data_IF_751977080967
#
_entry.id   IF_751977080967
#
_cell.length_a   1.000
_cell.length_b   1.000
_cell.length_c   1.000
_cell.angle_alpha   90.00
_cell.angle_beta   90.00
_cell.angle_gamma   90.00
#
_symmetry.space_group_name_H-M   'P 1'
#
loop_
_entity.id
_entity.type
_entity.pdbx_description
1 polymer ?
#
# COMPACT_ATOMS: atom_id res chain seq x y z
N UNK A 1 -18.73 11.23 4.46
CA UNK A 1 -17.88 11.48 5.36
C UNK A 1 -17.80 10.90 6.54
N UNK A 2 -17.52 10.03 6.60
CA UNK A 2 -17.34 9.27 7.95
C UNK A 2 -16.06 7.97 7.84
N UNK A 3 -14.93 8.03 7.96
CA UNK A 3 -15.03 6.97 9.42
C UNK A 3 -13.25 7.06 9.92
N UNK A 4 -12.64 7.24 11.51
CA UNK A 4 -11.79 7.72 11.99
C UNK A 4 -10.97 6.27 11.94
N UNK A 5 -9.72 5.99 10.52
CA UNK A 5 -9.25 4.97 10.30
C UNK A 5 -7.80 5.14 10.64
N UNK A 6 -7.30 5.47 11.87
CA UNK A 6 -6.03 4.97 12.17
C UNK A 6 -4.75 4.77 11.84
N UNK A 7 -3.99 6.13 12.74
CA UNK A 7 -2.60 6.67 12.02
C UNK A 7 -1.70 5.15 11.78
N UNK A 8 -1.87 4.26 12.46
CA UNK A 8 -1.04 2.79 11.88
C UNK A 8 -1.27 2.42 10.48
N UNK A 9 -2.51 2.73 9.56
CA UNK A 9 -2.52 2.56 8.66
C UNK A 9 -1.98 3.36 7.30
N UNK A 10 -1.59 4.79 7.55
CA UNK A 10 -0.47 5.55 7.23
C UNK A 10 0.93 5.34 7.31
N UNK A 11 1.34 4.38 8.68
CA UNK A 11 2.21 4.03 8.89
C UNK A 11 2.84 2.77 8.25
N UNK A 12 1.92 2.01 8.00
CA UNK A 12 2.53 0.46 7.01
C UNK A 12 2.10 1.00 5.77
N UNK A 13 1.52 1.83 5.07
CA UNK A 13 1.73 2.96 3.91
C UNK A 13 3.05 2.88 3.49
N UNK A 14 3.63 3.86 4.55
CA UNK A 14 4.73 4.56 4.34
C UNK A 14 5.91 3.38 4.30
N UNK A 15 6.29 2.62 5.23
CA UNK A 15 6.86 1.49 5.38
C UNK A 15 6.83 0.24 3.94
N UNK A 16 5.47 0.25 3.67
CA UNK A 16 5.23 -0.47 1.85
C UNK A 16 5.97 0.96 1.01
N UNK A 17 6.05 1.96 0.94
CA UNK A 17 6.67 3.08 0.04
C UNK A 17 7.89 3.39 0.40
N UNK A 18 8.88 2.80 1.03
CA UNK A 18 9.92 3.25 1.22
C UNK A 18 10.45 1.91 0.40
N UNK A 19 10.00 0.84 0.15
CA UNK A 19 10.07 -0.35 -0.82
C UNK A 19 10.91 0.13 -2.51
N UNK A 20 11.49 -0.02 -3.15
CA UNK A 20 11.68 0.34 -4.09
C UNK A 20 11.20 -0.20 -5.50
N UNK A 21 10.28 0.08 -5.62
CA UNK A 21 9.42 -0.41 -6.84
C UNK A 21 10.65 -0.31 -8.18
N UNK A 22 11.12 -1.37 -8.69
CA UNK A 22 11.73 -2.02 -10.06
C UNK A 22 11.00 -2.13 -11.17
N UNK A 23 9.91 -1.70 -10.50
CA UNK A 23 8.69 -2.08 -11.91
C UNK A 23 8.47 -1.26 -12.87
N UNK A 24 8.69 -1.18 -14.16
CA UNK A 24 8.40 -0.37 -15.14
C UNK A 24 6.90 0.34 -14.55
N UNK A 25 6.89 1.70 -14.42
CA UNK A 25 5.76 2.65 -13.68
C UNK A 25 4.48 2.44 -14.86
N UNK A 26 5.25 2.69 -15.88
CA UNK A 26 4.20 2.54 -17.72
C UNK A 26 3.39 1.58 -17.71
N UNK A 27 3.93 0.13 -17.12
CA UNK A 27 3.23 -0.94 -16.92
C UNK A 27 2.44 -1.83 -16.21
N UNK A 28 2.40 -0.65 -15.04
CA UNK A 28 1.69 -1.16 -13.64
C UNK A 28 0.26 0.09 -12.99
N UNK A 29 -0.79 -0.54 -13.10
CA UNK A 29 -1.38 0.80 -13.48
C UNK A 29 -1.92 0.85 -11.61
N UNK A 30 -1.40 0.12 -10.50
CA UNK A 30 -1.38 0.05 -8.99
C UNK A 30 -0.16 0.43 -8.13
N UNK A 31 0.19 1.30 -7.45
CA UNK A 31 1.63 1.69 -7.02
C UNK A 31 2.09 -0.41 -5.37
N UNK A 32 2.90 -0.68 -6.17
CA UNK A 32 3.21 -1.73 -5.03
C UNK A 32 2.84 -2.09 -3.61
N UNK A 33 2.63 -1.13 -3.03
CA UNK A 33 2.29 -0.38 -1.82
C UNK A 33 1.16 -0.80 -1.58
N UNK A 34 0.25 -0.27 -2.40
CA UNK A 34 -1.32 -0.51 -2.29
C UNK A 34 -1.67 -1.99 -2.60
N UNK A 35 -0.95 -2.43 -3.40
CA UNK A 35 -1.48 -4.09 -3.04
C UNK A 35 -1.00 -4.66 -2.36
N UNK A 36 0.18 -4.76 -1.87
CA UNK A 36 0.94 -5.46 -0.74
C UNK A 36 -0.03 -5.30 0.28
N UNK A 37 -0.44 -4.07 0.42
CA UNK A 37 -1.18 -3.63 1.94
C UNK A 37 -2.28 -4.58 1.48
N UNK A 38 -3.23 -4.73 0.38
CA UNK A 38 -4.46 -5.13 -0.16
C UNK A 38 -4.05 -6.47 0.12
N UNK A 39 -3.39 -7.08 -0.33
CA UNK A 39 -2.67 -8.95 0.27
C UNK A 39 -2.75 -9.12 1.62
N UNK A 40 -2.02 -8.42 2.36
CA UNK A 40 -1.90 -8.78 3.57
C UNK A 40 -3.23 -8.24 4.41
N UNK A 41 -4.20 -7.58 4.20
CA UNK A 41 -5.33 -7.55 4.95
C UNK A 41 -6.31 -8.66 3.96
N UNK A 42 -6.23 -8.75 2.91
CA UNK A 42 -7.12 -10.15 2.34
C UNK A 42 -6.78 -11.09 2.88
N UNK A 43 -5.40 -11.56 3.48
CA UNK A 43 -5.22 -12.29 3.66
C UNK A 43 -5.15 -13.36 5.20
N UNK A 44 -5.24 -12.42 6.30
CA UNK A 44 -5.53 -12.70 7.76
C UNK A 44 -7.13 -12.34 7.91
#
# INVERSE_FOLDING_TARGET
MSEVATPRRKSLLEHFSAIKDNRQSCKVMYPLSEVLLLVVCGTM
#
